data_IF_715387339873
#
_entry.id   IF_715387339873
#
_cell.length_a   1.000
_cell.length_b   1.000
_cell.length_c   1.000
_cell.angle_alpha   90.00
_cell.angle_beta   90.00
_cell.angle_gamma   90.00
#
_symmetry.space_group_name_H-M   'P 1'
#
loop_
_entity.id
_entity.type
_entity.pdbx_description
1 polymer ?
#
# COMPACT_ATOMS: atom_id res chain seq x y z
N UNK A 1 13.86 16.43 -11.82
CA UNK A 1 13.27 14.95 -12.01
C UNK A 1 14.42 13.87 -13.08
N UNK A 2 13.76 14.55 -14.46
CA UNK A 2 14.90 13.68 -15.46
C UNK A 2 16.28 13.60 -15.24
N UNK A 3 17.11 14.77 -14.67
CA UNK A 3 18.70 14.32 -13.87
C UNK A 3 18.69 13.61 -13.26
N UNK A 4 17.69 13.84 -12.06
CA UNK A 4 17.90 12.93 -10.88
C UNK A 4 17.13 11.05 -11.49
N UNK A 5 16.55 10.72 -12.09
CA UNK A 5 16.27 9.64 -12.58
C UNK A 5 17.85 9.15 -13.69
N UNK A 6 18.33 9.52 -14.27
CA UNK A 6 19.17 9.23 -15.17
C UNK A 6 20.62 9.58 -13.85
N UNK A 7 20.73 9.79 -13.18
CA UNK A 7 21.58 9.45 -12.61
C UNK A 7 21.69 8.50 -11.53
N UNK A 8 20.39 7.92 -11.73
CA UNK A 8 20.58 6.50 -10.59
C UNK A 8 20.55 5.10 -11.23
N UNK A 9 21.86 4.83 -10.80
CA UNK A 9 22.52 3.02 -10.97
C UNK A 9 21.37 1.74 -10.76
N UNK A 10 20.73 2.16 -9.67
CA UNK A 10 19.88 1.32 -8.72
C UNK A 10 18.84 1.74 -8.35
N UNK A 11 17.66 1.22 -7.63
CA UNK A 11 16.58 2.06 -7.48
C UNK A 11 15.97 0.71 -6.47
N UNK A 12 16.53 0.91 -4.98
CA UNK A 12 16.11 -0.14 -4.43
C UNK A 12 14.54 0.47 -3.24
N UNK A 13 13.39 -0.68 -3.19
CA UNK A 13 12.24 -0.14 -3.02
C UNK A 13 11.66 -1.60 -1.64
N UNK A 14 11.34 -0.42 -0.56
CA UNK A 14 10.77 -1.22 0.12
C UNK A 14 9.25 -1.93 -0.22
N UNK A 15 9.39 -3.11 -0.83
CA UNK A 15 7.95 -3.35 -1.65
C UNK A 15 7.68 -4.94 -1.47
N UNK A 16 6.68 -5.52 -1.55
CA UNK A 16 6.32 -7.01 -1.96
C UNK A 16 5.13 -7.23 -2.36
N UNK A 17 5.07 -8.15 -3.29
CA UNK A 17 3.66 -8.48 -3.76
C UNK A 17 2.64 -9.16 -3.04
N UNK A 18 3.16 -9.47 -1.85
CA UNK A 18 1.94 -9.74 -0.81
C UNK A 18 1.47 -8.84 0.08
N UNK A 19 2.00 -7.39 -0.34
CA UNK A 19 1.78 -6.69 0.33
C UNK A 19 0.82 -5.12 -0.40
N UNK A 20 0.71 -5.45 -1.99
CA UNK A 20 0.31 -4.31 -2.56
C UNK A 20 0.38 -4.99 -3.75
N UNK A 21 -0.14 -4.39 -4.50
CA UNK A 21 -0.54 -4.23 -6.26
C UNK A 21 0.92 -5.12 -7.03
N UNK A 22 0.69 -5.78 -8.13
CA UNK A 22 2.06 -6.23 -8.75
C UNK A 22 1.59 -5.09 -10.17
N UNK A 23 3.23 -4.45 -10.34
CA UNK A 23 3.46 -3.21 -11.30
C UNK A 23 4.35 -3.45 -12.33
N UNK A 24 4.11 -2.63 -13.36
CA UNK A 24 5.54 -2.80 -14.50
C UNK A 24 6.80 -2.36 -13.53
N UNK A 25 8.09 -2.44 -13.39
CA UNK A 25 9.04 -2.07 -13.29
C UNK A 25 10.51 -1.99 -13.72
N UNK A 26 10.95 -0.94 -13.93
CA UNK A 26 12.00 -0.88 -14.96
C UNK A 26 13.57 -1.93 -14.30
N UNK A 27 14.41 -2.13 -15.31
CA UNK A 27 15.39 -3.45 -14.77
C UNK A 27 16.46 -3.24 -13.44
N UNK A 28 16.02 -1.75 -13.10
CA UNK A 28 17.10 -1.04 -11.91
C UNK A 28 16.59 -1.12 -10.64
N UNK A 29 15.32 -0.91 -10.72
CA UNK A 29 14.43 -1.27 -9.75
C UNK A 29 13.96 -2.39 -9.23
N UNK A 30 14.50 -2.60 -8.04
CA UNK A 30 14.45 -3.88 -7.45
C UNK A 30 13.45 -3.23 -6.08
N UNK A 31 13.04 -4.59 -5.84
CA UNK A 31 11.74 -4.92 -4.30
C UNK A 31 13.13 -5.85 -3.11
N UNK A 32 13.18 -4.88 -2.17
CA UNK A 32 13.67 -5.14 -1.32
C UNK A 32 12.70 -5.38 0.12
N UNK A 33 11.46 -5.51 -0.02
CA UNK A 33 10.62 -5.71 1.23
C UNK A 33 10.37 -6.64 2.04
N UNK A 34 10.89 -6.49 3.55
CA UNK A 34 10.72 -7.05 4.42
C UNK A 34 12.08 -7.37 4.88
N UNK A 35 13.35 -6.57 4.68
CA UNK A 35 14.15 -6.54 5.53
C UNK A 35 14.50 -6.04 6.86
N UNK A 36 13.35 -5.62 7.42
CA UNK A 36 12.76 -5.64 9.08
C UNK A 36 12.58 -6.57 9.34
N UNK A 37 12.40 -7.24 8.83
CA UNK A 37 10.73 -8.65 9.73
C UNK A 37 11.86 -9.45 10.50
N UNK A 38 13.62 -9.35 10.63
CA UNK A 38 14.45 -10.03 10.95
C UNK A 38 14.82 -9.92 12.28
N UNK A 39 13.89 -8.85 12.94
CA UNK A 39 13.97 -8.30 14.49
C UNK A 39 13.79 -9.09 15.45
N UNK A 40 14.50 -8.97 16.61
CA UNK A 40 14.33 -9.82 18.20
C UNK A 40 12.58 -10.15 17.72
N UNK A 41 12.04 -11.17 18.12
CA UNK A 41 10.39 -11.77 18.66
C UNK A 41 10.23 -12.20 19.69
N UNK A 42 11.28 -12.05 20.75
CA UNK A 42 11.35 -12.13 21.92
C UNK A 42 10.19 -10.60 23.03
N UNK A 43 9.32 -11.21 23.49
CA UNK A 43 8.72 -10.41 24.29
C UNK A 43 9.68 -9.91 25.60
N UNK A 44 9.19 -8.71 26.47
CA UNK A 44 10.02 -8.75 27.87
C UNK A 44 9.24 -9.24 28.75
N UNK A 45 9.85 -9.45 30.01
CA UNK A 45 9.58 -9.76 31.38
C UNK A 45 8.05 -9.45 31.57
N UNK A 46 7.91 -7.84 31.73
CA UNK A 46 6.65 -7.76 31.66
C UNK A 46 5.83 -7.49 30.82
N UNK A 47 5.60 -8.06 29.75
CA UNK A 47 4.64 -8.62 28.97
C UNK A 47 4.45 -9.47 29.30
N UNK A 48 4.93 -10.87 29.40
CA UNK A 48 5.08 -11.72 30.36
C UNK A 48 3.54 -11.77 31.54
N UNK A 49 4.36 -10.60 32.58
CA UNK A 49 3.34 -10.66 33.89
C UNK A 49 2.38 -10.44 33.54
N UNK A 50 1.70 -9.71 31.96
CA UNK A 50 0.61 -9.32 31.98
C UNK A 50 -0.59 -10.22 31.28
N UNK A 51 0.10 -11.59 31.13
CA UNK A 51 -0.38 -12.79 31.29
C UNK A 51 -0.53 -12.47 29.57
N UNK A 52 0.54 -12.55 28.85
CA UNK A 52 -0.15 -12.34 27.20
C UNK A 52 0.13 -14.17 26.88
N UNK A 53 0.66 -15.01 27.34
CA UNK A 53 1.07 -16.27 26.89
C UNK A 53 -0.12 -17.30 27.94
N UNK A 54 -0.85 -16.65 28.43
CA UNK A 54 -1.99 -17.83 28.92
C UNK A 54 -3.18 -16.24 28.91
N UNK A 55 -3.72 -15.73 27.89
CA UNK A 55 -4.80 -15.13 27.54
C UNK A 55 -5.13 -16.16 26.16
N UNK A 56 -5.98 -16.85 26.61
CA UNK A 56 -6.84 -17.87 26.19
C UNK A 56 -8.06 -17.55 25.25
N UNK A 57 -8.42 -15.98 25.62
CA UNK A 57 -9.25 -15.03 23.93
C UNK A 57 -8.07 -14.74 23.07
N UNK A 58 -7.34 -14.42 23.61
CA UNK A 58 -6.39 -13.91 22.61
C UNK A 58 -6.04 -12.35 23.18
N UNK A 59 -5.25 -12.19 22.36
CA UNK A 59 -4.40 -10.57 22.15
C UNK A 59 -5.50 -9.59 21.29
N UNK A 60 -5.17 -8.54 21.45
CA UNK A 60 -5.23 -7.63 20.62
C UNK A 60 -4.15 -6.65 20.98
N UNK A 61 -3.68 -6.08 19.86
CA UNK A 61 -2.54 -4.79 19.49
C UNK A 61 -3.38 -3.46 18.87
N UNK A 62 -3.08 -2.58 19.83
CA UNK A 62 -3.56 -1.66 18.99
C UNK A 62 -2.13 -0.28 18.96
N UNK A 63 -1.96 0.01 18.16
CA UNK A 63 -0.66 1.16 17.29
C UNK A 63 -0.84 1.64 16.20
N UNK A 64 -0.87 2.92 16.01
CA UNK A 64 -1.27 3.82 15.14
C UNK A 64 0.32 4.38 14.58
N UNK A 65 1.23 4.01 15.23
CA UNK A 65 2.55 4.32 14.73
C UNK A 65 2.84 5.03 15.70
N UNK A 66 4.48 6.00 15.13
CA UNK A 66 4.63 7.16 16.14
C UNK A 66 4.63 8.43 15.96
N UNK A 67 4.11 8.26 14.88
CA UNK A 67 3.65 9.86 13.74
C UNK A 67 2.32 10.11 13.90
N UNK A 68 1.79 9.75 15.21
CA UNK A 68 -0.13 9.47 14.82
C UNK A 68 0.07 9.90 16.60
N UNK A 69 -0.11 11.22 16.89
CA UNK A 69 -0.49 11.71 18.05
C UNK A 69 -1.93 11.41 18.77
N UNK A 70 -1.75 10.85 19.53
CA UNK A 70 -2.96 9.69 20.34
C UNK A 70 -3.64 10.48 21.21
N UNK A 71 -3.23 11.54 21.41
CA UNK A 71 -4.07 12.83 22.25
C UNK A 71 -4.84 13.17 21.67
N UNK A 72 -4.46 13.94 20.36
CA UNK A 72 -5.53 14.57 19.57
C UNK A 72 -7.13 13.56 18.80
N UNK A 73 -6.05 12.09 18.74
CA UNK A 73 -7.40 11.27 18.05
C UNK A 73 -8.36 11.02 19.08
N UNK A 74 -7.98 10.98 20.47
CA UNK A 74 -8.89 11.27 21.30
C UNK A 74 -9.14 11.65 22.50
N UNK A 75 -9.48 13.14 21.84
CA UNK A 75 -9.93 14.27 22.24
C UNK A 75 -11.50 14.36 22.34
N UNK A 76 -12.39 14.92 22.71
CA UNK A 76 -13.60 15.09 23.08
C UNK A 76 -14.56 13.70 23.22
N UNK A 77 -13.88 13.57 24.53
CA UNK A 77 -14.22 12.33 24.53
C UNK A 77 -14.40 10.77 23.84
N UNK A 78 -13.79 10.84 23.28
CA UNK A 78 -13.06 9.66 22.04
C UNK A 78 -12.39 8.44 23.25
N UNK A 79 -11.50 9.50 23.76
CA UNK A 79 -10.77 8.23 24.97
C UNK A 79 -11.67 7.13 25.44
N UNK A 80 -13.09 7.61 26.06
CA UNK A 80 -13.59 6.54 26.97
C UNK A 80 -14.50 6.03 25.32
N UNK A 81 -14.87 6.38 24.25
CA UNK A 81 -15.53 5.63 23.02
C UNK A 81 -14.40 3.98 23.15
N UNK A 82 -12.87 4.36 23.23
CA UNK A 82 -11.96 3.04 23.11
C UNK A 82 -11.83 2.64 24.12
N UNK A 83 -12.03 3.10 25.05
CA UNK A 83 -11.34 2.56 26.41
C UNK A 83 -13.00 1.00 26.98
N UNK A 84 -14.08 1.97 26.22
CA UNK A 84 -15.21 1.19 26.54
C UNK A 84 -15.26 -0.04 25.44
N UNK A 85 -14.82 0.34 24.29
CA UNK A 85 -14.78 -0.85 23.44
C UNK A 85 -14.10 -1.95 23.94
N UNK A 86 -12.61 -1.33 24.13
CA UNK A 86 -11.57 -2.60 24.92
C UNK A 86 -11.83 -3.32 26.24
N UNK A 87 -12.82 -2.70 27.00
CA UNK A 87 -13.28 -3.27 28.33
C UNK A 87 -14.32 -3.93 28.31
N UNK A 88 -15.07 -4.32 26.98
CA UNK A 88 -16.36 -5.30 26.29
C UNK A 88 -15.87 -6.31 25.73
N UNK A 89 -14.58 -6.24 25.33
CA UNK A 89 -13.88 -7.44 24.41
C UNK A 89 -13.37 -8.48 25.63
N UNK A 90 -13.44 -9.45 25.00
CA UNK A 90 -12.81 -10.43 25.79
C UNK A 90 -11.24 -10.86 26.09
N UNK A 91 -10.72 -10.14 24.77
CA UNK A 91 -9.45 -10.12 24.59
C UNK A 91 -8.82 -9.31 25.67
N UNK A 92 -7.40 -9.82 25.92
CA UNK A 92 -6.61 -8.32 26.43
C UNK A 92 -6.15 -7.49 25.19
N UNK A 93 -6.02 -6.48 25.73
CA UNK A 93 -5.74 -4.84 25.04
C UNK A 93 -4.19 -4.37 25.25
N UNK A 94 -3.14 -4.57 24.08
CA UNK A 94 -2.04 -3.49 24.36
C UNK A 94 -2.15 -2.60 23.55
N UNK A 95 -2.32 -1.34 23.81
CA UNK A 95 -3.10 -0.19 23.96
C UNK A 95 -1.42 1.04 23.90
N UNK A 96 -0.84 1.30 22.54
CA UNK A 96 0.30 1.93 22.31
C UNK A 96 -0.16 3.23 22.67
N UNK A 97 0.59 4.33 23.09
CA UNK A 97 -0.11 5.39 23.13
C UNK A 97 0.77 6.57 22.95
N UNK A 98 0.84 6.92 21.71
CA UNK A 98 2.08 7.99 21.50
C UNK A 98 1.71 9.31 21.71
N UNK A 99 2.16 10.03 22.09
CA UNK A 99 2.02 11.68 22.70
C UNK A 99 1.68 12.08 24.14
N UNK A 100 2.48 13.36 24.43
CA UNK A 100 2.65 13.50 25.92
C UNK A 100 1.56 13.67 26.90
N UNK A 101 1.05 13.27 26.90
CA UNK A 101 -0.72 13.27 27.94
C UNK A 101 -0.89 11.88 28.19
N UNK A 102 -0.35 10.54 28.08
CA UNK A 102 -0.90 9.25 28.24
C UNK A 102 -1.68 8.97 29.57
N UNK A 103 -2.93 8.60 29.61
CA UNK A 103 -3.95 8.96 30.82
C UNK A 103 -3.21 7.51 31.55
N UNK A 104 -3.08 7.73 33.03
CA UNK A 104 -3.16 6.13 34.30
C UNK A 104 -4.48 5.35 34.38
N UNK A 105 -4.25 4.53 33.16
CA UNK A 105 -5.22 3.66 33.03
C UNK A 105 -5.42 1.96 33.61
N UNK A 106 -5.84 2.09 35.02
CA UNK A 106 -5.76 0.80 35.69
C UNK A 106 -7.43 0.04 35.19
N UNK A 107 -6.76 -1.26 34.42
CA UNK A 107 -7.46 -2.12 34.39
C UNK A 107 -6.91 -3.42 34.04
N UNK A 108 -7.59 -4.35 34.36
CA UNK A 108 -6.76 -6.19 34.50
C UNK A 108 -6.36 -6.41 32.69
N UNK A 109 -7.38 -5.91 31.57
CA UNK A 109 -7.45 -6.56 30.60
C UNK A 109 -6.59 -5.49 29.42
N UNK A 110 -6.57 -4.28 29.79
CA UNK A 110 -5.63 -2.71 29.24
C UNK A 110 -4.64 -2.73 29.68
N UNK A 111 -3.60 -2.70 28.92
CA UNK A 111 -2.54 -2.26 29.15
C UNK A 111 -2.31 -1.50 28.21
N UNK A 112 -2.03 0.24 28.47
CA UNK A 112 -1.20 1.61 28.36
C UNK A 112 0.33 1.29 28.36
N UNK A 113 0.61 1.90 27.00
CA UNK A 113 2.41 2.68 27.31
C UNK A 113 3.22 2.72 26.00
N UNK A 114 4.00 3.84 26.15
CA UNK A 114 4.25 4.39 24.83
C UNK A 114 5.28 3.67 23.94
N UNK A 115 5.75 2.29 24.36
CA UNK A 115 6.60 2.00 23.74
C UNK A 115 6.01 0.58 23.92
N UNK A 116 6.02 -0.11 22.69
CA UNK A 116 6.11 -1.84 22.85
C UNK A 116 6.96 -2.64 21.97
N UNK A 117 7.47 -4.21 22.42
CA UNK A 117 8.20 -4.63 21.03
C UNK A 117 7.03 -5.12 19.95
N UNK A 118 6.57 -4.18 18.99
CA UNK A 118 5.68 -4.55 17.77
C UNK A 118 5.91 -6.15 17.68
N UNK A 119 7.31 -6.18 16.78
CA UNK A 119 8.01 -7.45 16.53
C UNK A 119 6.92 -8.71 17.23
N UNK A 120 7.85 -8.91 18.27
CA UNK A 120 7.46 -9.61 19.39
C UNK A 120 6.06 -9.93 19.79
N UNK A 121 5.25 -8.94 19.73
CA UNK A 121 3.96 -8.78 19.93
C UNK A 121 3.16 -9.61 18.51
N UNK A 122 3.60 -9.20 17.49
CA UNK A 122 3.13 -9.84 16.39
C UNK A 122 3.33 -11.26 15.93
N UNK A 123 4.48 -11.17 16.45
CA UNK A 123 4.92 -12.83 16.20
C UNK A 123 4.26 -13.74 17.52
N UNK A 124 3.59 -13.32 18.15
CA UNK A 124 3.45 -14.14 19.03
C UNK A 124 1.91 -14.60 19.18
N UNK A 125 1.38 -15.89 19.59
CA UNK A 125 0.26 -17.30 18.74
C UNK A 125 -0.73 -16.26 19.48
N UNK A 126 -0.86 -15.95 20.50
CA UNK A 126 -2.13 -15.45 21.17
C UNK A 126 -2.55 -13.99 20.48
N UNK A 127 -1.69 -13.49 19.40
CA UNK A 127 -2.03 -12.32 19.28
C UNK A 127 -3.45 -12.64 17.51
N UNK A 128 -4.34 -11.94 18.19
CA UNK A 128 -5.78 -12.44 17.18
C UNK A 128 -5.68 -11.48 16.00
N UNK A 129 -5.92 -10.08 16.30
CA UNK A 129 -5.94 -8.37 15.58
C UNK A 129 -4.84 -7.45 15.97
N UNK A 130 -4.69 -6.78 14.95
CA UNK A 130 -3.84 -5.72 15.13
C UNK A 130 -4.90 -4.39 14.76
N UNK A 131 -5.17 -3.62 15.46
CA UNK A 131 -5.46 -2.49 15.11
C UNK A 131 -4.35 -1.68 14.93
N UNK A 132 -3.68 -1.18 13.33
CA UNK A 132 -3.08 -0.75 13.25
C UNK A 132 -3.88 0.97 11.89
N UNK A 133 -2.82 1.73 11.68
CA UNK A 133 -3.13 2.72 10.63
C UNK A 133 -2.69 2.26 9.44
N UNK A 134 -1.99 0.89 9.51
CA UNK A 134 -1.38 0.77 8.34
C UNK A 134 -0.82 1.44 7.60
N UNK A 135 0.46 1.99 8.00
CA UNK A 135 1.98 2.19 7.22
C UNK A 135 2.22 1.12 6.84
N UNK A 136 3.23 1.37 5.95
CA UNK A 136 4.50 0.22 4.61
C UNK A 136 4.56 -0.94 5.93
N UNK A 137 5.78 -0.47 6.86
CA UNK A 137 6.15 -1.27 8.02
C UNK A 137 5.08 -2.21 8.55
N UNK A 138 4.48 -1.62 8.84
CA UNK A 138 3.33 -2.11 9.91
C UNK A 138 2.67 -3.27 9.05
N UNK A 139 1.76 -2.73 7.98
CA UNK A 139 1.50 -3.28 6.39
C UNK A 139 2.01 -5.11 6.38
N UNK A 140 3.58 -4.75 6.04
CA UNK A 140 4.31 -5.49 6.12
C UNK A 140 5.07 -6.63 7.14
N UNK A 141 4.64 -6.61 8.13
CA UNK A 141 4.55 -7.18 9.66
C UNK A 141 3.93 -7.68 10.06
N UNK A 142 2.74 -7.29 10.17
CA UNK A 142 1.30 -8.07 9.75
C UNK A 142 0.91 -9.12 8.96
N UNK A 143 1.24 -9.19 7.82
CA UNK A 143 1.48 -9.86 7.15
C UNK A 143 2.29 -11.10 7.07
N UNK A 144 3.68 -10.28 7.59
CA UNK A 144 4.52 -11.70 7.67
C UNK A 144 3.97 -12.62 8.80
N UNK A 145 3.83 -12.06 9.96
CA UNK A 145 3.10 -12.91 10.88
C UNK A 145 1.36 -13.29 11.00
N UNK A 146 1.41 -12.82 9.85
CA UNK A 146 0.24 -13.32 9.83
C UNK A 146 -1.45 -13.07 10.58
N UNK A 147 -0.82 -11.77 11.41
CA UNK A 147 -1.89 -11.11 12.22
C UNK A 147 -3.13 -10.57 11.56
N UNK A 148 -4.22 -10.61 11.15
CA UNK A 148 -5.45 -9.83 10.48
C UNK A 148 -5.46 -8.35 11.16
N UNK A 149 -5.90 -7.74 10.79
CA UNK A 149 -6.30 -5.99 10.86
C UNK A 149 -7.32 -5.11 11.28
N UNK A 150 -7.83 -4.78 12.13
CA UNK A 150 -8.39 -3.67 12.61
C UNK A 150 -7.73 -2.18 11.71
N UNK A 151 -7.81 -1.68 10.24
CA UNK A 151 -7.29 -0.70 9.78
C UNK A 151 -7.81 0.96 9.51
N UNK A 152 -7.22 1.64 10.63
CA UNK A 152 -7.47 2.93 10.62
C UNK A 152 -6.46 3.88 10.03
N UNK A 153 -7.11 4.23 8.82
CA UNK A 153 -5.67 5.07 8.05
C UNK A 153 -5.56 6.38 8.26
N UNK A 154 -4.67 7.39 8.57
CA UNK A 154 -4.83 8.81 8.74
C UNK A 154 -4.33 9.49 7.69
N UNK A 155 -3.30 9.40 7.67
CA UNK A 155 -2.76 10.22 6.02
C UNK A 155 -1.69 9.41 4.91
N UNK A 156 -1.17 10.38 4.13
CA UNK A 156 -0.42 9.57 3.08
C UNK A 156 -0.81 8.09 2.51
N UNK A 157 -0.06 7.33 2.22
CA UNK A 157 -0.30 5.83 1.63
C UNK A 157 -1.06 4.90 2.55
N UNK A 158 -1.26 5.40 3.67
CA UNK A 158 -2.09 4.48 4.69
C UNK A 158 -3.35 4.19 4.25
N UNK A 159 -3.72 4.78 3.26
CA UNK A 159 -5.31 4.09 2.75
C UNK A 159 -5.19 3.45 1.55
N UNK A 160 -4.31 3.69 0.92
CA UNK A 160 -4.29 3.01 -0.06
C UNK A 160 -3.44 1.22 0.43
N UNK A 161 -2.89 1.13 1.43
CA UNK A 161 -2.21 -0.01 2.36
C UNK A 161 -3.70 -0.97 2.69
N UNK A 162 -4.33 -0.14 3.22
CA UNK A 162 -5.40 -0.18 4.17
C UNK A 162 -6.80 -1.42 2.93
N UNK A 163 -7.15 -0.28 2.08
CA UNK A 163 -7.82 -0.82 0.31
C UNK A 163 -6.84 -1.65 -0.04
N UNK A 164 -5.77 -2.24 0.33
CA UNK A 164 -5.60 -3.35 -0.53
C UNK A 164 -5.55 -4.55 0.67
N UNK A 165 -5.40 -4.36 1.91
CA UNK A 165 -5.36 -5.19 3.28
C UNK A 165 -7.37 -5.60 2.95
N UNK A 166 -8.16 -4.96 2.98
CA UNK A 166 -9.50 -5.21 2.90
C UNK A 166 -9.65 -6.10 1.80
N UNK A 167 -9.47 -5.32 0.37
CA UNK A 167 -9.41 -5.92 -1.07
C UNK A 167 -9.03 -7.76 -0.79
N UNK A 168 -8.04 -8.17 -0.23
CA UNK A 168 -7.88 -8.99 0.19
C UNK A 168 -7.40 -9.84 1.35
N UNK A 169 -9.00 -9.23 2.09
CA UNK A 169 -9.13 -10.37 2.92
C UNK A 169 -8.91 -9.81 4.23
N UNK A 170 -7.67 -9.39 4.60
CA UNK A 170 -6.84 -9.07 5.55
C UNK A 170 -6.91 -8.58 6.53
N UNK A 171 -8.32 -7.54 6.50
CA UNK A 171 -8.70 -6.48 7.29
C UNK A 171 -10.04 -6.09 7.18
N UNK A 172 -10.42 -5.14 8.21
CA UNK A 172 -11.26 -4.04 7.74
C UNK A 172 -11.06 -2.67 7.80
N UNK A 173 -11.40 -2.09 7.60
CA UNK A 173 -11.37 -0.33 7.25
C UNK A 173 -12.34 0.44 8.46
N UNK A 174 -11.94 0.96 9.21
CA UNK A 174 -12.74 1.77 9.76
C UNK A 174 -12.39 3.01 9.68
N UNK A 175 -13.21 4.23 9.22
CA UNK A 175 -13.47 6.21 9.26
C UNK A 175 -12.67 6.18 10.67
N UNK A 176 -11.57 7.12 10.53
CA UNK A 176 -10.82 7.92 11.75
C UNK A 176 -11.83 8.94 12.41
N UNK A 177 -13.04 9.21 11.31
CA UNK A 177 -13.72 10.55 11.88
C UNK A 177 -14.97 9.88 12.99
N UNK A 178 -15.40 8.27 12.58
CA UNK A 178 -16.20 7.71 13.30
C UNK A 178 -15.59 5.95 13.99
N UNK A 179 -14.96 6.78 14.94
CA UNK A 179 -14.29 5.87 16.12
C UNK A 179 -15.54 5.84 16.98
N UNK A 180 -16.54 5.16 16.76
CA UNK A 180 -17.18 5.14 18.14
C UNK A 180 -16.86 3.60 19.07
N UNK A 181 -17.53 3.55 20.25
CA UNK A 181 -17.56 2.32 21.23
C UNK A 181 -17.71 0.78 19.80
N UNK A 182 -19.00 1.17 19.39
CA UNK A 182 -20.08 -0.12 19.08
C UNK A 182 -19.01 -0.48 17.54
N UNK A 183 -18.32 0.66 17.12
CA UNK A 183 -17.91 0.32 15.27
C UNK A 183 -16.13 -0.06 15.93
N UNK A 184 -15.99 0.18 16.26
CA UNK A 184 -14.33 -0.75 17.40
C UNK A 184 -14.87 -1.70 17.71
N UNK A 185 -15.73 -2.28 18.87
CA UNK A 185 -16.36 -3.12 19.23
C UNK A 185 -16.31 -4.58 18.01
N UNK A 186 -17.46 -4.02 17.00
CA UNK A 186 -18.06 -5.18 16.03
C UNK A 186 -16.52 -5.48 15.02
N UNK A 187 -15.97 -4.26 14.87
CA UNK A 187 -14.53 -4.73 13.94
C UNK A 187 -13.38 -5.37 14.16
N UNK A 188 -13.30 -5.48 15.37
CA UNK A 188 -12.29 -6.55 16.30
C UNK A 188 -12.60 -7.43 16.58
N UNK A 189 -14.18 -7.43 17.12
CA UNK A 189 -14.64 -9.11 16.84
C UNK A 189 -14.90 -9.76 15.38
N UNK A 190 -14.72 -8.82 14.80
CA UNK A 190 -15.17 -9.93 13.49
C UNK A 190 -14.42 -10.15 12.86
N UNK A 191 -12.68 -9.42 12.58
CA UNK A 191 -11.75 -9.80 12.66
C UNK A 191 -11.36 -10.46 13.30
N UNK A 192 -11.38 -10.94 14.83
CA UNK A 192 -10.99 -11.81 15.20
C UNK A 192 -11.30 -13.25 15.56
N UNK A 193 -13.04 -13.07 15.16
CA UNK A 193 -13.69 -14.36 15.29
C UNK A 193 -14.18 -15.25 13.91
N UNK A 194 -14.01 -13.95 12.83
CA UNK A 194 -14.53 -14.53 11.56
C UNK A 194 -12.59 -15.59 10.93
N UNK A 195 -12.40 -16.58 11.00
CA UNK A 195 -11.45 -17.42 10.32
C UNK A 195 -10.84 -16.87 8.90
N UNK A 196 -11.94 -16.33 8.38
CA UNK A 196 -11.40 -15.87 6.98
C UNK A 196 -10.50 -15.09 6.94
N UNK A 197 -10.44 -14.27 8.00
CA UNK A 197 -9.26 -12.62 8.06
C UNK A 197 -7.98 -13.67 8.17
N UNK A 198 -7.85 -14.46 9.20
CA UNK A 198 -6.55 -15.29 9.47
C UNK A 198 -6.05 -16.02 8.30
N UNK A 199 -7.08 -17.11 7.61
CA UNK A 199 -6.84 -17.89 6.59
C UNK A 199 -6.64 -16.74 5.44
N UNK A 200 -6.59 -15.62 5.06
CA UNK A 200 -6.59 -14.87 3.79
C UNK A 200 -5.31 -14.43 4.50
N UNK A 201 -4.97 -13.66 5.64
CA UNK A 201 -3.28 -13.15 6.05
C UNK A 201 -2.34 -14.03 5.98
N UNK A 202 -2.82 -15.66 6.39
CA UNK A 202 -1.65 -16.47 6.29
C UNK A 202 -1.49 -17.09 4.73
N UNK A 203 -2.12 -16.38 4.10
CA UNK A 203 -1.67 -17.05 2.63
C UNK A 203 -0.79 -15.67 2.14
N UNK A 204 -1.26 -14.85 2.48
CA UNK A 204 -0.33 -14.08 2.18
C UNK A 204 1.03 -14.00 2.96
N UNK A 205 0.97 -14.30 4.11
CA UNK A 205 2.32 -14.67 4.74
C UNK A 205 3.43 -15.79 3.95
N UNK A 206 2.85 -16.72 3.50
CA UNK A 206 3.10 -17.75 3.05
C UNK A 206 3.77 -17.05 1.32
N UNK A 207 3.26 -16.02 0.75
CA UNK A 207 3.59 -15.48 -0.28
C UNK A 207 4.93 -14.44 0.20
N UNK A 208 4.75 -13.87 1.10
CA UNK A 208 5.82 -13.06 1.71
C UNK A 208 6.82 -13.93 1.90
N UNK A 209 7.30 -15.18 2.78
CA UNK A 209 8.17 -15.45 3.11
C UNK A 209 8.83 -16.37 2.00
N UNK A 210 8.07 -16.84 1.16
CA UNK A 210 8.78 -17.54 -0.06
C UNK A 210 9.10 -16.93 -1.09
N UNK A 211 10.71 -16.60 -0.53
CA UNK A 211 12.09 -15.79 -1.29
C UNK A 211 13.11 -16.48 -1.38
N UNK A 212 13.58 -16.67 -2.46
CA UNK A 212 14.83 -17.21 -3.03
C UNK A 212 16.41 -16.83 -2.66
N UNK A 213 16.09 -16.04 -1.64
CA UNK A 213 17.30 -15.36 -0.95
C UNK A 213 16.45 -13.80 0.19
N UNK A 214 17.27 -14.29 0.87
CA UNK A 214 17.09 -12.86 1.78
C UNK A 214 16.81 -11.80 1.46
N UNK A 215 15.82 -10.82 1.79
CA UNK A 215 15.76 -9.65 1.25
C UNK A 215 16.85 -9.02 1.72
N UNK A 216 17.38 -8.96 2.82
CA UNK A 216 18.43 -8.09 2.96
C UNK A 216 19.65 -8.29 2.04
N UNK A 217 20.12 -9.93 2.01
CA UNK A 217 20.85 -9.92 1.25
C UNK A 217 20.86 -9.94 -0.37
N UNK A 218 19.60 -9.76 -0.59
CA UNK A 218 18.95 -9.37 -2.30
C UNK A 218 19.17 -8.02 -2.30
N UNK A 219 19.47 -7.23 -1.58
CA UNK A 219 19.87 -5.48 -1.64
C UNK A 219 21.37 -5.54 -1.74
N UNK A 220 21.94 -6.38 -0.83
CA UNK A 220 23.65 -6.52 -0.74
C UNK A 220 23.80 -7.00 -2.29
N UNK A 221 23.13 -7.80 -2.58
CA UNK A 221 23.40 -8.46 -4.28
C UNK A 221 23.72 -7.40 -5.60
N UNK A 222 22.59 -6.94 -5.29
CA UNK A 222 22.02 -5.79 -6.33
C UNK A 222 23.17 -4.23 -6.29
N UNK A 223 23.51 -3.92 -4.87
CA UNK A 223 24.39 -2.82 -4.78
C UNK A 223 25.32 -3.33 -5.02
N UNK A 224 26.20 -4.81 -4.74
CA UNK A 224 27.64 -4.51 -5.57
C UNK A 224 27.27 -4.79 -7.02
N UNK A 225 26.50 -5.75 -7.61
CA UNK A 225 26.36 -5.81 -8.39
C UNK A 225 26.26 -4.49 -9.97
N UNK A 226 25.96 -3.13 -9.24
CA UNK A 226 26.17 -2.15 -10.22
C UNK A 226 27.43 -1.73 -9.62
N UNK A 227 27.89 -1.93 -8.78
CA UNK A 227 29.09 -1.51 -8.44
C UNK A 227 30.52 -1.89 -9.35
N UNK A 228 29.80 -3.94 -9.54
CA UNK A 228 30.61 -4.43 -10.72
C UNK A 228 30.92 -3.94 -12.01
N UNK A 229 29.16 -3.47 -12.72
CA UNK A 229 28.78 -3.60 -13.58
C UNK A 229 28.62 -2.26 -14.30
N UNK A 230 28.29 -1.35 -13.21
CA UNK A 230 28.19 0.17 -13.19
C UNK A 230 26.46 0.19 -13.69
N UNK A 231 26.13 1.08 -14.55
CA UNK A 231 24.74 1.38 -15.02
C UNK A 231 23.77 0.40 -15.96
N UNK A 232 24.28 -0.48 -16.15
CA UNK A 232 23.93 -1.68 -16.82
C UNK A 232 22.44 -2.06 -16.70
N UNK A 233 21.81 -1.67 -15.58
CA UNK A 233 20.40 -2.09 -15.35
C UNK A 233 19.44 -0.60 -15.86
N UNK A 234 19.92 0.18 -16.35
CA UNK A 234 19.49 1.97 -16.47
C UNK A 234 18.85 1.49 -17.76
N UNK A 235 17.21 1.85 -18.02
CA UNK A 235 16.57 1.51 -19.32
C UNK A 235 16.80 3.13 -19.87
N UNK A 236 17.02 2.66 -21.30
CA UNK A 236 17.73 3.53 -22.11
C UNK A 236 16.50 5.01 -22.14
N UNK A 237 15.44 5.07 -21.92
CA UNK A 237 14.70 5.71 -21.86
C UNK A 237 14.21 7.48 -20.69
N UNK A 238 15.33 6.89 -19.50
CA UNK A 238 16.12 8.14 -19.13
C UNK A 238 16.52 9.13 -19.30
N UNK A 239 17.31 8.63 -20.41
CA UNK A 239 18.16 9.28 -21.38
C UNK A 239 17.60 10.37 -22.52
N UNK A 240 16.39 9.71 -22.92
CA UNK A 240 15.25 10.22 -23.77
C UNK A 240 14.73 12.36 -23.47
N UNK A 241 14.68 12.60 -24.07
CA UNK A 241 13.68 13.54 -24.24
C UNK A 241 12.48 13.59 -23.85
N UNK A 242 11.93 14.28 -23.27
CA UNK A 242 10.25 13.39 -22.28
C UNK A 242 9.23 13.49 -23.55
N UNK A 243 9.52 14.13 -24.39
CA UNK A 243 8.43 14.07 -25.64
C UNK A 243 8.61 12.58 -26.51
N UNK A 244 9.96 12.03 -26.25
CA UNK A 244 10.29 10.71 -27.43
C UNK A 244 9.67 9.86 -26.00
N UNK A 245 10.36 9.86 -24.91
CA UNK A 245 9.73 9.26 -23.51
C UNK A 245 8.16 8.61 -23.20
N UNK A 246 7.26 9.87 -23.95
CA UNK A 246 6.00 9.87 -23.91
C UNK A 246 5.70 9.84 -24.83
N UNK A 247 6.29 9.47 -26.29
CA UNK A 247 5.71 8.91 -27.65
C UNK A 247 4.82 10.38 -28.04
N UNK A 248 4.94 11.57 -27.93
CA UNK A 248 4.34 12.60 -28.13
C UNK A 248 4.72 12.87 -30.10
N UNK A 249 5.90 12.35 -29.98
CA UNK A 249 6.99 12.89 -31.44
C UNK A 249 6.10 11.40 -31.99
N UNK A 250 5.41 10.50 -32.20
CA UNK A 250 5.00 9.36 -32.88
C UNK A 250 3.21 10.00 -33.02
N UNK A 251 2.55 10.55 -31.53
CA UNK A 251 1.66 10.74 -31.55
C UNK A 251 0.95 11.96 -32.57
N UNK A 252 2.03 12.95 -32.97
CA UNK A 252 2.17 14.52 -33.50
C UNK A 252 2.06 13.58 -35.15
N UNK A 253 3.11 12.61 -35.24
CA UNK A 253 3.01 12.08 -36.58
C UNK A 253 1.74 11.58 -37.00
N UNK A 254 1.39 10.49 -36.19
CA UNK A 254 -0.02 10.00 -36.80
C UNK A 254 -0.96 11.07 -36.99
N UNK A 255 -1.23 11.98 -36.10
CA UNK A 255 -2.31 12.81 -36.23
C UNK A 255 -1.44 13.55 -37.78
N UNK A 256 -0.85 13.87 -37.86
CA UNK A 256 -0.27 14.86 -39.48
C UNK A 256 -0.93 13.95 -40.01
N UNK A 257 -0.51 12.60 -40.64
CA UNK A 257 -1.01 11.77 -41.35
C UNK A 257 -2.65 11.62 -41.53
N UNK A 258 -3.25 11.27 -40.36
CA UNK A 258 -4.39 11.71 -40.56
C UNK A 258 -5.14 13.00 -41.43
N UNK A 259 -4.83 14.32 -40.19
CA UNK A 259 -4.98 15.45 -40.91
C UNK A 259 -4.67 15.43 -42.53
N UNK A 260 -3.55 14.91 -42.79
CA UNK A 260 -3.41 14.96 -44.64
C UNK A 260 -4.12 14.06 -45.56
N UNK A 261 -4.29 12.61 -44.66
CA UNK A 261 -5.41 12.11 -45.13
C UNK A 261 -6.99 13.15 -45.30
N UNK A 262 -6.77 13.41 -44.45
CA UNK A 262 -8.67 14.04 -44.35
C UNK A 262 -8.92 15.12 -45.93
N UNK A 263 -7.56 15.67 -45.65
CA UNK A 263 -7.06 17.52 -46.29
C UNK A 263 -7.16 16.37 -47.70
N UNK A 264 -6.69 15.18 -48.23
CA UNK A 264 -6.74 14.61 -49.72
C UNK A 264 -7.89 13.94 -50.13
N UNK A 265 -8.77 13.59 -49.05
CA UNK A 265 -10.09 13.10 -49.51
C UNK A 265 -11.00 14.25 -49.68
N UNK A 266 -10.87 15.32 -49.02
CA UNK A 266 -11.48 16.69 -49.39
C UNK A 266 -11.44 17.14 -50.68
N UNK A 267 -10.09 17.33 -50.80
CA UNK A 267 -9.42 18.16 -52.13
C UNK A 267 -10.31 17.06 -53.46
N UNK A 268 -9.89 15.84 -53.35
CA UNK A 268 -10.36 14.12 -54.31
C UNK A 268 -12.15 14.81 -54.45
N UNK A 269 -12.96 14.77 -53.66
CA UNK A 269 -14.02 14.75 -53.20
C UNK A 269 -14.43 16.52 -53.88
N UNK A 270 -14.00 17.50 -53.66
CA UNK A 270 -14.30 18.85 -54.50
C UNK A 270 -13.48 18.73 -55.91
N UNK A 271 -12.76 18.14 -56.31
CA UNK A 271 -12.15 18.38 -57.22
C UNK A 271 -13.31 17.23 -58.20
N UNK A 272 -13.57 16.00 -57.76
CA UNK A 272 -14.64 15.07 -58.33
C UNK A 272 -15.71 15.97 -58.60
N UNK A 273 -16.36 16.76 -57.57
CA UNK A 273 -17.67 17.34 -57.46
C UNK A 273 -17.85 18.82 -58.91
N UNK A 274 -16.67 19.06 -58.58
CA UNK A 274 -16.62 20.60 -59.82
C UNK A 274 -16.34 19.89 -61.35
N UNK A 275 -15.34 18.65 -61.39
CA UNK A 275 -15.31 17.53 -62.51
C UNK A 275 -17.17 17.10 -63.20
N UNK A 276 -17.25 16.72 -62.36
CA UNK A 276 -18.83 16.81 -62.19
C UNK A 276 -20.02 17.75 -62.75
N UNK A 277 -19.94 19.24 -62.40
CA UNK A 277 -20.57 20.20 -62.69
C UNK A 277 -20.35 20.38 -64.31
N UNK A 278 -18.57 20.49 -64.60
CA UNK A 278 -18.40 21.53 -65.66
C UNK A 278 -18.82 20.06 -66.92
N UNK A 279 -18.77 18.59 -66.60
CA UNK A 279 -19.19 17.59 -67.47
C UNK A 279 -20.88 17.89 -67.60
N UNK A 280 -22.00 18.28 -66.50
CA UNK A 280 -23.01 18.72 -66.73
C UNK A 280 -23.73 19.89 -67.47
N UNK A 281 -22.17 21.17 -67.37
CA UNK A 281 -22.59 22.16 -68.18
C UNK A 281 -21.81 21.91 -69.93
N UNK A 282 -20.77 20.96 -70.23
CA UNK A 282 -20.86 20.59 -71.41
C UNK A 282 -22.27 19.77 -72.41
N UNK A 283 -22.65 18.93 -71.32
CA UNK A 283 -23.77 18.67 -71.85
C UNK A 283 -25.48 19.36 -71.90
N UNK A 284 -25.10 20.22 -71.73
CA UNK A 284 -26.22 21.01 -71.27
C UNK A 284 -26.18 21.83 -73.11
N UNK A 285 -24.73 22.53 -72.87
CA UNK A 285 -24.55 23.70 -74.36
C UNK A 285 -24.69 22.53 -75.83
N UNK A 286 -24.55 21.13 -75.58
CA UNK A 286 -24.52 20.63 -76.79
C UNK A 286 -26.27 19.89 -77.35
N UNK A 287 -26.72 20.40 -76.61
CA UNK A 287 -28.60 20.06 -76.45
C UNK A 287 -29.21 21.75 -77.04
N UNK A 288 -28.50 23.02 -76.88
CA UNK A 288 -29.24 23.77 -77.29
C UNK A 288 -28.17 24.19 -78.96
#
# INVERSE_FOLDING_TARGET
>A
VTRLASDQALVLVNNHVAVTYAYPKAPHVKDIGGMTLDGSTELPQDLKSFNVDNASDGVVYFSLGSMVDVNKLTRNGKLQEFLSAFRSLKQRVLFKWDGDNMPDIKDEKIRIQEWFPQLGILAHNNTKVFVSHNGLQSTMETVYFGVPVVSIPIFEDQLKNAKFLVKTKCAIELDKRNLTREALEWAINEVADNPQYKEAVMKRSAILRDVPIKHSDEAVFWLEYVLRHGRVLQPAVVHMPFYKAYLIDVLAFIITVICLSILLLVVSFKSLRSSVRSGAKTMKSKHD
#
